data_IF_602736094361
#
_entry.id   IF_602736094361
#
_cell.length_a   1.000
_cell.length_b   1.000
_cell.length_c   1.000
_cell.angle_alpha   90.00
_cell.angle_beta   90.00
_cell.angle_gamma   90.00
#
_symmetry.space_group_name_H-M   'P 1'
#
loop_
_entity.id
_entity.type
_entity.pdbx_description
1 polymer ?
#
# COMPACT_ATOMS: atom_id res chain seq x y z
N UNK A 1 -10.09 -76.75 -12.96
CA UNK A 1 -10.97 -76.62 -13.42
C UNK A 1 -11.73 -74.86 -12.41
N UNK A 2 -11.53 -73.90 -13.23
CA UNK A 2 -12.71 -72.77 -13.20
C UNK A 2 -12.75 -72.49 -11.26
N UNK A 3 -12.47 -71.29 -10.99
CA UNK A 3 -13.51 -70.41 -10.60
C UNK A 3 -14.49 -70.55 -9.97
N UNK A 4 -14.94 -69.83 -8.64
CA UNK A 4 -15.75 -69.61 -7.59
C UNK A 4 -15.95 -67.99 -7.24
N UNK A 5 -16.54 -67.21 -6.96
CA UNK A 5 -16.86 -65.72 -7.17
C UNK A 5 -17.60 -65.93 -5.84
N UNK A 6 -17.09 -64.63 -4.99
CA UNK A 6 -17.71 -64.46 -3.66
C UNK A 6 -18.58 -62.91 -4.37
N UNK A 7 -19.70 -63.03 -3.43
CA UNK A 7 -21.07 -62.64 -3.53
C UNK A 7 -20.49 -61.02 -2.81
N UNK A 8 -21.21 -59.76 -3.63
CA UNK A 8 -21.32 -58.62 -3.24
C UNK A 8 -22.18 -58.63 -2.07
N UNK A 9 -22.08 -57.61 -1.14
CA UNK A 9 -22.52 -56.90 0.04
C UNK A 9 -22.84 -55.28 -0.60
N UNK A 10 -23.71 -54.66 -0.94
CA UNK A 10 -23.80 -53.22 -0.64
C UNK A 10 -23.59 -52.44 0.22
N UNK A 11 -22.71 -51.65 -0.07
CA UNK A 11 -22.37 -50.26 1.62
C UNK A 11 -23.87 -49.40 0.78
N UNK A 12 -24.72 -48.39 2.18
CA UNK A 12 -25.84 -47.57 1.61
C UNK A 12 -25.36 -46.21 1.28
N UNK A 13 -25.66 -45.67 0.87
CA UNK A 13 -25.28 -44.26 0.19
C UNK A 13 -25.30 -43.24 1.62
N UNK A 14 -24.36 -42.79 1.91
CA UNK A 14 -23.78 -41.53 2.09
C UNK A 14 -24.77 -39.75 2.43
N UNK A 15 -25.23 -39.77 3.03
CA UNK A 15 -26.08 -38.10 3.36
C UNK A 15 -24.69 -37.46 2.66
N UNK A 16 -25.34 -36.68 1.94
CA UNK A 16 -24.86 -34.85 1.45
C UNK A 16 -25.15 -34.04 2.86
N UNK A 17 -24.20 -33.63 3.66
CA UNK A 17 -23.77 -32.66 4.24
C UNK A 17 -23.67 -31.40 3.90
N UNK A 18 -25.24 -30.54 3.81
CA UNK A 18 -24.81 -29.21 3.28
C UNK A 18 -23.95 -28.37 4.38
N UNK A 19 -22.94 -28.05 3.30
CA UNK A 19 -21.71 -27.00 3.85
C UNK A 19 -22.51 -25.72 3.66
N UNK A 20 -22.99 -25.49 4.89
CA UNK A 20 -23.13 -23.99 5.10
C UNK A 20 -22.26 -23.19 5.09
N UNK A 21 -21.82 -22.09 4.05
CA UNK A 21 -21.29 -21.18 3.94
C UNK A 21 -20.99 -20.47 5.07
N UNK A 22 -19.61 -20.38 5.59
CA UNK A 22 -19.44 -19.79 7.18
C UNK A 22 -19.17 -18.29 6.66
N UNK A 23 -20.00 -17.54 7.01
CA UNK A 23 -20.42 -16.10 6.89
C UNK A 23 -18.73 -15.30 6.81
N UNK A 24 -18.09 -14.97 6.09
CA UNK A 24 -16.50 -13.87 6.63
C UNK A 24 -16.99 -13.06 7.47
N UNK A 25 -15.67 -13.16 8.65
CA UNK A 25 -16.04 -12.36 9.91
C UNK A 25 -16.06 -11.12 9.29
N UNK A 26 -16.76 -10.19 9.54
CA UNK A 26 -17.26 -9.01 9.81
C UNK A 26 -16.05 -8.23 9.62
N UNK A 27 -15.34 -6.68 8.91
CA UNK A 27 -14.33 -6.20 9.28
C UNK A 27 -14.54 -6.03 10.79
N UNK A 28 -13.41 -5.82 11.60
CA UNK A 28 -13.52 -5.52 12.94
C UNK A 28 -13.61 -3.76 12.47
N UNK A 29 -14.59 -3.34 12.78
CA UNK A 29 -14.71 -1.86 12.73
C UNK A 29 -14.31 -1.37 14.16
N UNK A 30 -13.62 -0.52 13.63
CA UNK A 30 -13.37 0.67 15.03
C UNK A 30 -13.97 0.99 16.27
N UNK A 31 -13.38 0.39 17.24
CA UNK A 31 -14.62 0.73 18.27
C UNK A 31 -15.54 1.23 18.66
N UNK A 32 -15.37 2.40 18.52
CA UNK A 32 -15.97 3.79 18.41
C UNK A 32 -15.83 4.39 16.65
N UNK A 33 -16.27 5.18 15.55
CA UNK A 33 -16.19 5.91 14.42
C UNK A 33 -15.62 6.84 15.31
N UNK A 34 -14.27 6.99 15.16
CA UNK A 34 -13.63 8.69 15.22
C UNK A 34 -15.02 9.47 13.60
N UNK A 35 -15.49 10.10 14.40
CA UNK A 35 -16.10 11.57 13.59
C UNK A 35 -15.23 12.10 13.12
N UNK A 36 -15.09 12.72 12.22
CA UNK A 36 -13.90 13.84 11.60
C UNK A 36 -13.87 15.02 12.39
N UNK A 37 -12.50 14.97 13.05
CA UNK A 37 -12.01 15.96 13.62
C UNK A 37 -12.58 17.67 12.99
N UNK A 38 -12.93 18.67 13.89
CA UNK A 38 -12.91 19.95 13.29
C UNK A 38 -11.60 20.44 11.94
N UNK A 39 -10.27 20.12 12.37
CA UNK A 39 -8.87 19.53 11.60
C UNK A 39 -8.80 19.34 10.56
N UNK A 40 -9.86 17.90 10.35
CA UNK A 40 -9.87 16.77 9.00
C UNK A 40 -11.24 17.45 8.34
N UNK A 41 -12.12 18.33 8.69
CA UNK A 41 -12.68 19.26 8.10
C UNK A 41 -12.91 20.29 7.47
N UNK A 42 -11.53 21.16 8.17
CA UNK A 42 -10.79 22.21 7.92
C UNK A 42 -10.06 21.51 6.20
N UNK A 43 -9.23 20.77 6.63
CA UNK A 43 -8.36 19.91 5.82
C UNK A 43 -9.33 19.46 4.62
N UNK A 44 -10.46 19.03 4.73
CA UNK A 44 -11.33 18.63 3.31
C UNK A 44 -11.58 19.74 2.58
N UNK A 45 -12.06 20.75 3.65
CA UNK A 45 -12.45 22.68 2.94
C UNK A 45 -11.59 22.73 2.02
N UNK A 46 -10.39 23.27 2.41
CA UNK A 46 -9.20 23.39 2.00
C UNK A 46 -8.39 22.28 0.64
N UNK A 47 -9.02 21.56 0.34
CA UNK A 47 -8.31 20.79 -0.67
C UNK A 47 -9.73 20.78 -1.58
N UNK A 48 -10.75 21.18 -1.17
CA UNK A 48 -11.39 20.93 -2.35
C UNK A 48 -11.78 22.54 -2.92
N UNK A 49 -11.32 23.50 -2.18
CA UNK A 49 -10.76 25.00 -2.54
C UNK A 49 -9.64 24.85 -3.81
N UNK A 50 -8.54 23.92 -3.18
CA UNK A 50 -7.58 23.69 -4.01
C UNK A 50 -7.72 22.57 -5.33
N UNK A 51 -9.30 21.94 -5.57
CA UNK A 51 -9.17 21.26 -6.98
C UNK A 51 -9.03 21.43 -7.80
N UNK A 52 -7.99 20.79 -8.23
CA UNK A 52 -7.71 21.19 -9.82
C UNK A 52 -8.58 20.66 -10.70
N UNK A 53 -9.51 20.05 -10.15
CA UNK A 53 -10.44 19.77 -11.39
C UNK A 53 -10.15 18.32 -12.41
N UNK A 54 -11.03 17.68 -12.79
CA UNK A 54 -10.91 16.61 -13.37
C UNK A 54 -9.52 16.49 -14.54
N UNK A 55 -9.27 15.63 -14.59
CA UNK A 55 -7.76 15.51 -15.49
C UNK A 55 -7.49 14.09 -16.99
N UNK A 56 -7.09 14.01 -17.06
CA UNK A 56 -7.06 13.13 -18.32
C UNK A 56 -5.06 12.64 -19.01
N UNK A 57 -5.13 11.69 -19.30
CA UNK A 57 -3.50 11.60 -20.16
C UNK A 57 -3.18 12.08 -21.25
N UNK A 58 -3.94 12.99 -22.07
CA UNK A 58 -3.59 13.74 -22.88
C UNK A 58 -3.41 15.56 -22.30
N UNK A 59 -3.84 15.39 -20.87
CA UNK A 59 -3.49 16.58 -20.17
C UNK A 59 -1.75 16.94 -19.68
N UNK A 60 -1.80 15.45 -19.13
CA UNK A 60 -0.25 15.38 -18.48
C UNK A 60 0.99 14.70 -19.28
N UNK A 61 0.57 13.92 -19.99
CA UNK A 61 1.42 13.03 -20.17
C UNK A 61 2.98 14.18 -20.95
N UNK A 62 2.93 15.38 -21.19
CA UNK A 62 4.10 16.27 -21.58
C UNK A 62 3.86 17.36 -20.66
N UNK A 63 3.68 16.45 -19.21
CA UNK A 63 3.64 17.91 -17.97
C UNK A 63 4.27 17.18 -16.90
N UNK A 64 4.71 15.62 -16.94
CA UNK A 64 5.45 15.49 -15.92
C UNK A 64 6.22 16.15 -15.08
N UNK A 65 7.07 16.59 -15.70
CA UNK A 65 8.20 17.09 -14.81
C UNK A 65 7.53 18.76 -13.98
N UNK A 66 6.35 19.37 -14.27
CA UNK A 66 5.95 20.40 -14.06
C UNK A 66 4.99 19.73 -12.71
N UNK A 67 3.95 18.59 -13.03
CA UNK A 67 3.68 17.77 -11.89
C UNK A 67 4.60 17.58 -10.66
N UNK A 68 5.62 16.85 -10.55
CA UNK A 68 6.82 16.62 -9.80
C UNK A 68 6.76 17.66 -9.18
N UNK A 69 7.33 18.73 -9.96
CA UNK A 69 7.67 20.26 -9.26
C UNK A 69 6.16 20.88 -8.50
N UNK A 70 5.23 20.83 -9.12
CA UNK A 70 3.72 20.83 -7.61
C UNK A 70 3.56 20.08 -7.01
N UNK A 71 4.15 18.90 -7.04
CA UNK A 71 4.15 17.89 -6.02
C UNK A 71 4.71 18.19 -4.70
N UNK A 72 6.28 18.52 -4.77
CA UNK A 72 7.13 18.71 -4.22
C UNK A 72 6.76 20.54 -3.58
N UNK A 73 6.41 21.38 -4.21
CA UNK A 73 5.63 22.46 -3.40
C UNK A 73 4.35 22.59 -2.38
N UNK A 74 3.66 21.21 -3.06
CA UNK A 74 2.36 21.23 -2.39
C UNK A 74 2.46 20.44 -1.37
N UNK A 75 3.74 19.38 -1.11
CA UNK A 75 3.85 18.72 0.57
C UNK A 75 4.86 19.47 1.04
N UNK A 76 5.67 20.79 0.88
CA UNK A 76 6.50 21.51 1.34
C UNK A 76 6.57 21.65 2.61
N UNK A 77 4.82 21.88 3.03
CA UNK A 77 4.75 22.48 4.87
C UNK A 77 4.30 21.15 5.05
N UNK A 78 4.46 20.09 5.36
CA UNK A 78 4.28 18.71 6.00
C UNK A 78 5.19 17.44 5.37
N UNK A 79 5.77 17.33 4.61
CA UNK A 79 6.99 16.61 3.91
C UNK A 79 8.67 16.70 5.12
N UNK A 80 8.50 17.99 6.20
CA UNK A 80 9.68 18.12 7.12
C UNK A 80 9.74 17.49 8.05
N UNK A 81 10.41 16.57 8.13
CA UNK A 81 10.78 15.85 9.78
C UNK A 81 11.16 16.37 10.66
N UNK A 82 10.22 15.54 11.57
CA UNK A 82 11.30 16.40 12.88
C UNK A 82 12.40 16.58 13.05
N UNK A 83 13.01 17.93 14.09
CA UNK A 83 14.56 17.69 13.78
C UNK A 83 15.66 17.19 14.09
N UNK A 84 14.96 16.21 14.68
CA UNK A 84 15.65 15.12 15.23
C UNK A 84 16.00 13.73 14.91
N UNK A 85 15.64 13.79 13.41
CA UNK A 85 15.45 13.17 12.57
C UNK A 85 16.84 12.61 11.40
N UNK A 86 17.63 11.96 11.77
CA UNK A 86 18.48 11.18 11.41
C UNK A 86 18.11 11.18 10.13
N UNK A 87 18.81 11.49 8.76
CA UNK A 87 18.72 11.40 7.59
C UNK A 87 19.81 11.26 6.82
N UNK A 88 20.37 9.78 6.00
CA UNK A 88 21.80 9.36 5.34
C UNK A 88 21.56 8.81 4.19
N UNK A 89 21.74 9.37 3.34
CA UNK A 89 21.56 8.55 1.98
C UNK A 89 22.56 7.37 1.66
N UNK A 90 21.99 6.72 1.16
CA UNK A 90 22.35 5.23 0.86
C UNK A 90 21.92 4.49 -0.72
N UNK A 91 22.96 4.04 -1.28
CA UNK A 91 22.86 2.94 -2.30
C UNK A 91 22.14 1.39 -2.11
N UNK A 92 21.11 1.07 -2.00
CA UNK A 92 20.17 -0.20 -1.64
C UNK A 92 20.44 -0.97 -2.77
N UNK A 93 21.47 -1.54 -3.29
CA UNK A 93 21.82 -2.33 -4.44
C UNK A 93 21.84 -1.98 -5.71
N UNK A 94 22.03 -0.45 -6.06
CA UNK A 94 21.77 0.29 -6.83
C UNK A 94 20.23 0.98 -7.19
N UNK A 95 20.10 1.20 -6.10
CA UNK A 95 18.89 2.15 -6.21
C UNK A 95 19.13 3.09 -4.89
N UNK A 96 19.03 4.31 -5.40
CA UNK A 96 18.75 5.26 -4.10
C UNK A 96 17.87 5.48 -3.75
N UNK A 97 18.79 5.43 -2.32
CA UNK A 97 17.79 5.68 -0.95
C UNK A 97 17.93 6.49 0.06
N UNK A 98 17.29 6.51 1.10
CA UNK A 98 17.67 7.57 2.43
C UNK A 98 17.62 6.34 3.59
N UNK A 99 18.13 6.72 4.69
CA UNK A 99 17.62 5.70 5.61
C UNK A 99 17.14 7.20 6.51
N UNK A 100 15.82 6.97 6.93
CA UNK A 100 15.24 7.95 7.87
C UNK A 100 14.96 7.28 9.31
N UNK A 101 15.47 7.62 9.99
CA UNK A 101 15.52 7.29 12.03
C UNK A 101 15.14 8.50 12.96
N UNK A 102 13.80 7.79 13.37
CA UNK A 102 13.56 8.96 14.52
C UNK A 102 14.51 8.70 15.88
N UNK A 103 14.50 9.61 16.41
CA UNK A 103 14.74 9.82 17.89
C UNK A 103 15.11 7.90 18.46
N UNK A 104 15.74 7.24 19.09
CA UNK A 104 15.73 6.23 19.78
C UNK A 104 15.30 4.96 18.41
N UNK A 105 15.09 4.80 17.71
CA UNK A 105 14.75 3.59 16.37
C UNK A 105 15.94 2.77 16.82
N UNK A 106 15.51 1.80 16.59
CA UNK A 106 16.16 0.06 16.98
C UNK A 106 16.73 0.23 15.62
N UNK A 107 18.27 -0.39 15.32
CA UNK A 107 18.87 -0.48 14.32
C UNK A 107 18.61 -1.41 13.50
N UNK A 108 18.55 -2.57 14.11
CA UNK A 108 18.25 -3.58 13.69
C UNK A 108 16.65 -3.97 12.94
N UNK A 109 15.68 -3.01 13.26
CA UNK A 109 14.72 -3.10 12.46
C UNK A 109 14.50 -2.09 11.28
N UNK A 110 13.67 -2.82 10.57
CA UNK A 110 13.77 -2.20 9.18
C UNK A 110 11.93 -1.94 8.65
N UNK A 111 11.87 -0.57 8.55
CA UNK A 111 10.63 -0.32 7.34
C UNK A 111 11.37 0.08 6.32
N UNK A 112 10.96 -0.97 5.36
CA UNK A 112 11.46 -0.77 3.71
C UNK A 112 9.93 0.06 3.91
N UNK A 113 10.37 1.66 2.87
CA UNK A 113 8.98 2.51 2.97
C UNK A 113 9.22 2.89 1.10
N UNK A 114 7.84 2.64 0.39
CA UNK A 114 7.39 2.54 -1.39
C UNK A 114 6.52 3.42 -1.00
N UNK A 115 6.83 5.37 -1.54
CA UNK A 115 6.27 6.55 -2.04
C UNK A 115 5.29 6.50 -2.59
N UNK A 116 4.04 7.22 -2.31
CA UNK A 116 3.05 7.10 -3.25
C UNK A 116 3.52 8.62 -4.62
N UNK A 117 2.80 8.24 -5.65
CA UNK A 117 2.70 9.24 -6.25
C UNK A 117 2.31 8.94 -8.09
N UNK A 118 0.98 7.56 -8.29
CA UNK A 118 1.15 7.44 -9.08
C UNK A 118 2.28 6.84 -9.57
N UNK A 119 3.17 6.19 -9.59
CA UNK A 119 4.43 5.98 -10.42
C UNK A 119 5.30 6.70 -10.97
N UNK A 120 4.62 8.01 -11.01
CA UNK A 120 5.03 9.53 -11.91
C UNK A 120 5.57 10.11 -11.67
N UNK A 121 4.79 10.68 -10.24
CA UNK A 121 5.50 11.42 -9.26
C UNK A 121 5.73 11.05 -7.84
N UNK A 122 6.48 12.09 -6.79
CA UNK A 122 6.83 11.71 -5.83
C UNK A 122 8.34 11.69 -5.82
N UNK A 123 8.72 11.56 -4.24
CA UNK A 123 10.01 11.07 -4.11
C UNK A 123 10.04 11.03 -2.53
N UNK A 124 11.61 10.62 -1.78
CA UNK A 124 11.69 10.94 -0.60
C UNK A 124 11.23 11.98 0.04
N UNK A 125 11.76 12.97 -0.61
CA UNK A 125 11.79 14.25 -0.42
C UNK A 125 10.12 15.19 -0.09
N UNK A 126 9.04 14.25 -0.83
CA UNK A 126 7.50 14.68 -0.82
C UNK A 126 7.18 13.55 0.27
N UNK A 127 7.68 12.77 0.27
CA UNK A 127 7.09 11.81 1.81
C UNK A 127 7.77 11.76 3.43
N UNK A 128 9.02 12.40 3.48
CA UNK A 128 10.02 12.46 4.53
C UNK A 128 9.25 12.85 5.91
N UNK A 129 8.26 13.24 5.99
CA UNK A 129 7.56 13.80 7.00
C UNK A 129 6.97 12.46 7.44
N UNK A 130 6.03 11.87 6.60
CA UNK A 130 5.02 11.16 7.39
C UNK A 130 6.24 9.44 7.33
N UNK A 131 7.06 9.36 6.57
CA UNK A 131 8.32 8.18 6.98
C UNK A 131 9.20 8.37 8.53
N UNK A 132 9.06 9.70 8.95
CA UNK A 132 9.79 9.89 10.27
C UNK A 132 8.60 9.67 11.16
N UNK A 133 7.51 10.29 10.73
CA UNK A 133 6.60 9.58 11.66
C UNK A 133 6.84 8.33 11.99
N UNK A 134 6.59 7.49 11.20
CA UNK A 134 6.49 5.80 10.87
C UNK A 134 7.75 5.28 11.28
N UNK A 135 8.84 5.71 11.55
CA UNK A 135 9.95 5.44 12.01
C UNK A 135 9.83 5.84 13.36
N UNK A 136 9.44 6.46 13.91
CA UNK A 136 8.98 6.93 15.33
C UNK A 136 8.03 6.25 15.80
N UNK A 137 6.56 6.17 14.99
CA UNK A 137 5.77 4.78 15.93
C UNK A 137 6.28 3.75 15.61
N UNK A 138 6.64 2.83 14.66
CA UNK A 138 7.30 2.11 14.79
C UNK A 138 8.66 1.38 15.92
N UNK A 139 9.40 2.31 15.76
CA UNK A 139 10.76 2.34 16.76
C UNK A 139 11.23 1.36 16.36
N UNK A 140 11.47 1.89 14.60
CA UNK A 140 12.84 0.92 13.51
C UNK A 140 12.82 2.33 12.47
N UNK A 141 14.42 2.04 12.10
CA UNK A 141 14.89 2.83 10.82
C UNK A 141 14.15 2.46 9.36
N UNK A 142 13.71 2.97 9.00
CA UNK A 142 13.24 3.54 7.64
C UNK A 142 14.04 3.65 6.07
N UNK A 143 14.09 2.49 5.74
CA UNK A 143 15.02 3.18 4.31
C UNK A 143 13.58 3.42 3.25
N UNK A 144 13.72 4.59 2.92
CA UNK A 144 13.33 5.22 1.97
C UNK A 144 13.58 5.09 0.89
N UNK A 145 12.89 4.53 -0.38
CA UNK A 145 13.71 4.26 -1.66
C UNK A 145 12.88 5.54 -2.83
N UNK A 146 13.70 5.71 -3.90
CA UNK A 146 13.72 6.44 -4.38
C UNK A 146 13.64 5.86 -5.90
N UNK A 147 12.86 5.25 -5.91
CA UNK A 147 12.29 4.02 -6.76
C UNK A 147 11.99 4.75 -8.56
N UNK A 148 12.60 3.92 -9.66
CA UNK A 148 12.58 4.45 -11.27
C UNK A 148 10.84 4.81 -11.00
N UNK A 149 11.11 6.11 -12.08
CA UNK A 149 9.10 6.54 -12.06
C UNK A 149 9.23 6.69 -13.68
N UNK A 150 7.69 6.11 -13.99
CA UNK A 150 7.61 6.48 -15.54
C UNK A 150 7.37 7.91 -15.70
N UNK A 151 6.93 8.32 -17.35
CA UNK A 151 7.25 7.40 -17.94
C UNK A 151 8.99 7.36 -18.36
N UNK A 152 9.97 7.83 -17.99
CA UNK A 152 11.46 7.53 -18.18
C UNK A 152 11.52 5.99 -18.26
N UNK A 153 11.13 5.18 -16.95
CA UNK A 153 10.99 3.71 -16.16
C UNK A 153 9.41 3.45 -16.03
N UNK A 154 9.17 3.05 -17.54
CA UNK A 154 7.83 2.48 -17.07
C UNK A 154 7.81 0.80 -16.26
N UNK A 155 7.05 0.46 -15.74
CA UNK A 155 6.98 -1.22 -15.61
C UNK A 155 7.61 -1.91 -16.50
N UNK A 156 8.40 -2.85 -15.20
CA UNK A 156 8.19 -3.13 -14.17
C UNK A 156 9.43 -2.30 -13.43
N UNK A 157 9.79 -1.48 -13.88
CA UNK A 157 10.74 -1.04 -12.69
C UNK A 157 10.90 -0.67 -11.65
N UNK A 158 9.76 -0.15 -11.35
CA UNK A 158 9.22 -0.04 -9.65
C UNK A 158 9.48 -1.11 -8.82
N UNK A 159 8.88 -2.28 -9.49
CA UNK A 159 8.90 -3.63 -8.73
C UNK A 159 10.64 -3.96 -8.52
N UNK A 160 11.18 -4.00 -9.71
CA UNK A 160 12.53 -4.28 -9.53
C UNK A 160 13.34 -3.64 -8.78
N UNK A 161 12.90 -2.55 -8.85
CA UNK A 161 14.05 -1.61 -7.69
C UNK A 161 13.33 -2.00 -6.21
N UNK A 162 11.95 -2.05 -6.02
CA UNK A 162 11.82 -2.68 -4.61
C UNK A 162 12.16 -3.66 -4.48
N UNK A 163 12.32 -4.90 -5.31
CA UNK A 163 12.45 -6.42 -4.87
C UNK A 163 14.30 -6.09 -4.92
N UNK A 164 15.19 -5.70 -5.84
CA UNK A 164 16.53 -5.07 -5.52
C UNK A 164 16.64 -4.60 -3.92
N UNK A 165 16.10 -3.25 -3.63
CA UNK A 165 16.35 -3.08 -2.27
C UNK A 165 15.75 -4.05 -1.05
N UNK A 166 15.10 -4.93 -1.63
CA UNK A 166 14.66 -5.80 -0.18
C UNK A 166 15.88 -6.94 -0.06
N UNK A 167 16.14 -7.61 -1.33
CA UNK A 167 17.23 -8.36 -1.25
C UNK A 167 18.52 -7.67 -0.50
N UNK A 168 18.83 -6.42 -0.84
CA UNK A 168 19.49 -6.09 -0.35
C UNK A 168 20.01 -5.74 1.08
N UNK A 169 18.69 -5.53 1.87
CA UNK A 169 18.32 -5.79 3.20
C UNK A 169 18.80 -6.59 3.81
N UNK A 170 18.36 -8.03 2.94
CA UNK A 170 18.30 -9.61 3.42
C UNK A 170 20.43 -9.49 3.29
N UNK A 171 20.91 -9.29 2.12
CA UNK A 171 22.36 -9.31 1.80
C UNK A 171 23.38 -8.89 3.07
N UNK A 172 22.84 -7.22 3.33
CA UNK A 172 23.40 -6.65 4.75
C UNK A 172 22.73 -7.20 6.26
N UNK A 173 22.34 -8.49 6.36
CA UNK A 173 22.28 -9.17 6.70
C UNK A 173 21.03 -9.03 8.24
N UNK A 174 19.98 -7.92 7.60
CA UNK A 174 18.75 -7.68 8.28
C UNK A 174 17.96 -9.20 8.34
N UNK A 175 17.26 -9.99 9.15
CA UNK A 175 16.80 -11.11 9.74
C UNK A 175 14.86 -11.17 8.48
N UNK A 176 14.49 -11.34 7.67
CA UNK A 176 13.46 -11.43 7.03
C UNK A 176 12.15 -10.84 8.13
N UNK A 177 12.17 -11.30 9.25
CA UNK A 177 11.25 -11.37 10.39
C UNK A 177 11.54 -9.77 11.23
N UNK A 178 12.48 -9.18 10.59
CA UNK A 178 12.51 -8.02 11.27
C UNK A 178 12.50 -6.86 10.09
N UNK A 179 12.15 -7.05 8.66
CA UNK A 179 11.93 -6.24 8.01
C UNK A 179 10.39 -6.15 8.10
N UNK A 180 10.05 -4.86 7.95
CA UNK A 180 8.51 -4.46 7.52
C UNK A 180 8.23 -4.02 6.25
N UNK A 181 7.42 -3.54 5.16
CA UNK A 181 7.20 -2.61 4.28
C UNK A 181 6.00 -2.44 4.25
N UNK A 182 5.87 -0.83 4.12
CA UNK A 182 4.67 0.01 4.15
C UNK A 182 4.94 0.75 2.96
N UNK A 183 4.12 1.35 2.20
CA UNK A 183 3.92 2.53 0.91
C UNK A 183 2.32 2.86 1.04
N UNK A 184 2.16 4.32 0.33
CA UNK A 184 0.82 4.73 0.43
C UNK A 184 0.61 5.17 -1.35
N UNK A 185 -0.70 4.71 -1.75
CA UNK A 185 -0.93 4.90 -3.25
C UNK A 185 -0.38 3.85 -4.18
N UNK A 186 -0.13 4.09 -4.99
CA UNK A 186 0.90 3.57 -6.09
C UNK A 186 2.02 3.07 -4.89
N UNK A 187 2.82 3.19 -4.05
CA UNK A 187 3.89 2.97 -3.21
C UNK A 187 2.78 1.26 -2.41
N UNK A 188 1.48 1.40 -2.12
CA UNK A 188 0.94 0.50 -1.22
C UNK A 188 0.29 -0.48 -2.76
N UNK A 189 0.01 -0.42 -3.32
CA UNK A 189 0.10 -0.99 -4.67
C UNK A 189 1.60 -1.73 -4.75
N UNK A 190 2.41 -1.17 -4.49
CA UNK A 190 3.73 -1.54 -5.13
C UNK A 190 4.29 -2.74 -3.99
N UNK A 191 3.51 -2.19 -2.94
CA UNK A 191 4.07 -2.85 -1.44
C UNK A 191 3.58 -4.04 -1.53
N UNK A 192 2.34 -4.75 -2.52
CA UNK A 192 1.74 -5.69 -2.52
C UNK A 192 2.49 -6.21 -3.58
N UNK A 193 2.51 -5.61 -5.00
CA UNK A 193 3.50 -6.12 -6.31
C UNK A 193 4.68 -6.74 -5.70
N UNK A 194 5.12 -5.79 -5.27
CA UNK A 194 6.93 -6.86 -4.53
C UNK A 194 6.52 -7.75 -3.66
N UNK A 195 5.82 -7.90 -2.81
CA UNK A 195 5.33 -9.34 -2.09
C UNK A 195 4.77 -10.44 -2.41
N UNK A 196 4.25 -10.29 -3.86
CA UNK A 196 3.89 -11.79 -4.62
C UNK A 196 5.30 -11.97 -5.52
N UNK A 197 6.27 -10.76 -5.85
CA UNK A 197 7.07 -10.76 -6.98
C UNK A 197 8.02 -11.80 -5.33
N UNK A 198 8.37 -11.19 -4.97
CA UNK A 198 9.58 -12.10 -4.07
C UNK A 198 8.96 -13.18 -3.37
N UNK A 199 7.66 -13.53 -3.05
CA UNK A 199 7.24 -15.50 -2.76
C UNK A 199 7.12 -16.25 -3.96
N UNK A 200 6.83 -15.37 -5.16
CA UNK A 200 6.91 -16.38 -6.59
C UNK A 200 8.33 -16.81 -6.94
N UNK A 201 9.63 -15.73 -6.63
CA UNK A 201 10.82 -16.18 -6.75
C UNK A 201 11.15 -16.90 -5.50
N UNK A 202 10.81 -17.07 -4.84
CA UNK A 202 11.47 -18.01 -3.62
C UNK A 202 11.93 -17.45 -2.13
N UNK A 203 11.66 -15.58 -2.53
CA UNK A 203 12.83 -15.03 -1.71
C UNK A 203 12.04 -15.19 -0.34
N UNK A 204 12.37 -15.22 0.86
CA UNK A 204 12.12 -15.53 2.00
C UNK A 204 11.37 -13.78 2.09
N UNK A 205 10.13 -13.49 3.21
CA UNK A 205 9.01 -12.86 3.37
C UNK A 205 9.46 -11.72 4.34
N UNK A 206 9.01 -10.55 4.34
CA UNK A 206 9.06 -10.23 5.49
C UNK A 206 8.13 -10.14 6.78
N UNK A 207 8.30 -9.58 7.61
CA UNK A 207 7.62 -10.20 9.01
C UNK A 207 6.21 -9.50 9.15
N UNK A 208 5.63 -8.54 8.30
CA UNK A 208 4.55 -7.66 7.77
C UNK A 208 4.52 -6.60 6.57
N UNK A 209 3.56 -6.10 6.46
CA UNK A 209 3.34 -5.58 5.52
C UNK A 209 2.10 -3.93 5.92
N UNK A 210 1.87 -2.50 5.54
CA UNK A 210 1.40 -1.53 5.58
C UNK A 210 1.19 -0.88 4.62
N UNK A 211 0.00 -1.41 3.65
CA UNK A 211 -0.35 -0.92 2.42
C UNK A 211 -1.26 0.42 2.89
N UNK A 212 -1.15 1.54 2.77
CA UNK A 212 -2.06 3.06 2.91
C UNK A 212 -2.61 3.60 1.89
N UNK A 213 -4.01 3.14 1.84
CA UNK A 213 -4.67 3.84 0.93
C UNK A 213 -4.50 3.36 -0.35
N UNK A 214 -4.20 1.86 -0.89
CA UNK A 214 -3.25 1.13 -2.05
C UNK A 214 -3.88 1.20 -2.95
N UNK A 215 -3.05 1.60 -4.40
CA UNK A 215 -4.09 1.42 -5.66
C UNK A 215 -3.72 -0.05 -6.41
N UNK A 216 -4.54 -0.95 -6.72
CA UNK A 216 -4.20 -1.58 -6.42
C UNK A 216 -4.63 -2.65 -8.05
N UNK A 217 -5.67 -1.68 -8.71
CA UNK A 217 -6.31 -1.99 -9.83
C UNK A 217 -6.13 -1.09 -10.93
N UNK A 218 -5.07 -1.00 -12.06
CA UNK A 218 -4.63 0.18 -12.91
C UNK A 218 -5.99 0.31 -14.12
N UNK A 219 -6.42 -0.19 -14.15
CA UNK A 219 -8.27 -0.55 -14.88
C UNK A 219 -9.00 0.45 -13.95
N UNK A 220 -9.10 0.20 -12.92
CA UNK A 220 -10.18 1.61 -12.08
C UNK A 220 -11.30 0.97 -12.22
N UNK A 221 -11.72 -0.24 -11.56
CA UNK A 221 -12.94 -0.89 -12.31
C UNK A 221 -13.62 -1.28 -11.06
N UNK A 222 -13.51 -0.48 -9.39
CA UNK A 222 -13.96 -0.53 -8.71
C UNK A 222 -15.13 0.31 -8.95
N UNK A 223 -16.49 0.68 -7.89
CA UNK A 223 -17.43 1.01 -8.12
C UNK A 223 -16.96 2.34 -7.46
N UNK A 224 -16.46 2.42 -6.52
CA UNK A 224 -15.64 4.12 -5.87
C UNK A 224 -15.09 4.61 -6.81
N UNK A 225 -14.76 3.87 -8.19
CA UNK A 225 -13.91 5.42 -9.34
C UNK A 225 -15.28 5.71 -9.51
N UNK A 226 -16.32 5.37 -8.71
CA UNK A 226 -17.75 6.13 -9.80
C UNK A 226 -18.62 6.91 -8.39
N UNK A 227 -18.57 6.05 -7.34
CA UNK A 227 -19.38 6.86 -6.37
C UNK A 227 -18.92 7.82 -5.36
N UNK A 228 -17.71 7.92 -5.17
CA UNK A 228 -16.71 8.98 -4.69
C UNK A 228 -16.16 9.90 -5.31
N UNK A 229 -16.09 9.64 -6.60
CA UNK A 229 -15.84 11.02 -7.74
C UNK A 229 -15.98 12.30 -6.76
N UNK A 230 -17.01 12.85 -6.56
CA UNK A 230 -18.09 13.94 -5.34
C UNK A 230 -17.16 14.27 -4.34
N UNK A 231 -16.46 13.18 -3.52
CA UNK A 231 -16.16 13.01 -2.00
C UNK A 231 -15.02 12.84 -1.59
N UNK A 232 -13.77 12.68 -3.18
CA UNK A 232 -12.59 12.37 -3.17
C UNK A 232 -11.73 14.00 -3.99
N UNK A 233 -11.55 14.76 -2.59
CA UNK A 233 -10.42 16.24 -3.61
C UNK A 233 -9.26 15.75 -4.31
N UNK A 234 -8.71 14.42 -4.00
CA UNK A 234 -7.11 14.24 -4.16
C UNK A 234 -7.05 13.46 -5.05
N UNK A 235 -7.78 12.44 -5.35
CA UNK A 235 -8.00 11.06 -6.44
C UNK A 235 -8.82 11.29 -7.80
N UNK A 236 -8.78 11.76 -8.64
CA UNK A 236 -9.87 12.49 -9.64
C UNK A 236 -9.39 10.87 -10.92
N UNK A 237 -10.44 9.82 -11.03
CA UNK A 237 -10.54 8.66 -11.55
C UNK A 237 -9.59 9.12 -12.99
N UNK A 238 -10.37 10.49 -14.20
CA UNK A 238 -8.95 10.32 -15.22
C UNK A 238 -7.93 10.62 -15.42
N UNK A 239 -7.09 11.30 -14.35
CA UNK A 239 -5.63 11.51 -13.62
C UNK A 239 -5.19 10.51 -13.25
N UNK A 240 -5.78 10.00 -12.50
CA UNK A 240 -5.24 8.07 -11.93
C UNK A 240 -4.98 7.48 -12.96
N UNK A 241 -6.02 6.96 -13.92
CA UNK A 241 -5.92 6.22 -15.77
C UNK A 241 -4.89 6.52 -16.43
N UNK A 242 -4.75 8.12 -16.44
CA UNK A 242 -3.53 8.70 -16.98
C UNK A 242 -2.68 8.52 -16.52
N UNK A 243 -2.34 8.35 -15.33
CA UNK A 243 -0.67 7.77 -14.39
C UNK A 243 -0.63 5.96 -15.07
N UNK A 244 -1.46 5.61 -14.87
CA UNK A 244 -1.89 4.25 -15.16
C UNK A 244 -1.18 3.97 -16.76
N UNK A 245 -1.58 4.67 -17.08
CA UNK A 245 -1.40 4.85 -19.11
C UNK A 245 0.19 5.30 -18.85
N UNK A 246 1.05 6.09 -18.37
CA UNK A 246 2.44 6.23 -18.52
C UNK A 246 3.38 5.10 -17.75
N UNK A 247 2.61 4.60 -16.30
CA UNK A 247 3.08 3.71 -16.23
C UNK A 247 3.87 2.22 -16.55
N UNK A 248 2.48 1.82 -17.28
CA UNK A 248 1.82 0.40 -18.32
C UNK A 248 2.79 0.78 -19.19
N UNK A 249 3.15 1.90 -19.74
CA UNK A 249 3.36 1.98 -21.29
C UNK A 249 2.49 0.98 -22.13
N UNK A 250 3.12 -0.07 -22.62
CA UNK A 250 2.29 -1.61 -23.45
C UNK A 250 1.82 -2.60 -22.80
N UNK A 251 2.09 -2.40 -21.33
CA UNK A 251 1.92 -3.58 -20.49
C UNK A 251 0.46 -4.16 -20.00
N UNK A 252 0.31 -4.80 -20.03
CA UNK A 252 -1.67 -5.55 -19.52
C UNK A 252 -1.54 -4.77 -18.60
N UNK A 253 -2.96 -4.21 -18.34
CA UNK A 253 -2.88 -4.07 -16.44
C UNK A 253 -2.92 -4.86 -15.87
N UNK A 254 -3.72 -5.75 -16.08
CA UNK A 254 -3.99 -7.23 -15.20
C UNK A 254 -2.48 -8.01 -14.59
N UNK A 255 -1.64 -7.48 -15.24
CA UNK A 255 -0.04 -8.21 -14.79
C UNK A 255 -0.24 -7.91 -13.16
N UNK A 256 -0.01 -9.44 -12.21
CA UNK A 256 -0.14 -9.34 -11.10
C UNK A 256 0.83 -8.76 -9.84
N UNK A 257 1.99 -8.14 -10.71
CA UNK A 257 2.90 -7.14 -10.00
C UNK A 257 2.49 -5.89 -10.77
N UNK A 258 1.39 -5.65 -11.35
CA UNK A 258 1.64 -4.18 -11.81
C UNK A 258 0.29 -4.00 -11.35
N UNK A 259 -0.97 -4.53 -11.02
CA UNK A 259 -2.48 -4.73 -10.09
C UNK A 259 -2.55 -5.69 -9.52
N UNK A 260 -1.82 -5.96 -8.13
CA UNK A 260 -2.05 -6.88 -6.98
C UNK A 260 -3.65 -7.31 -7.01
N UNK A 261 -4.35 -6.52 -7.37
CA UNK A 261 -6.21 -6.98 -7.18
C UNK A 261 -6.28 -8.63 -7.77
N UNK A 262 -5.24 -8.64 -9.16
CA UNK A 262 -5.63 -9.89 -9.90
C UNK A 262 -4.55 -11.14 -9.54
N UNK A 263 -3.90 -10.61 -8.24
CA UNK A 263 -2.18 -11.65 -8.05
C UNK A 263 -3.35 -12.84 -7.26
N UNK A 264 -2.55 -14.03 -7.36
CA UNK A 264 -2.78 -14.78 -6.36
C UNK A 264 -2.80 -13.98 -4.66
N UNK A 265 -2.67 -14.40 -3.71
CA UNK A 265 -2.33 -13.84 -2.53
C UNK A 265 -1.47 -14.50 -1.57
N UNK A 266 -2.15 -16.40 -1.67
CA UNK A 266 -1.38 -17.07 -0.88
C UNK A 266 -0.10 -16.76 -0.17
N UNK A 267 -0.06 -17.22 0.75
CA UNK A 267 1.65 -16.97 1.48
C UNK A 267 2.03 -15.21 1.86
N UNK A 268 1.18 -14.64 1.50
CA UNK A 268 1.92 -12.82 2.00
C UNK A 268 1.71 -13.06 3.17
N UNK A 269 2.78 -11.99 3.61
CA UNK A 269 2.71 -12.25 5.62
C UNK A 269 1.46 -10.98 5.88
N UNK A 270 1.74 -10.63 7.63
CA UNK A 270 0.03 -10.04 7.92
C UNK A 270 0.54 -8.55 7.08
N UNK A 271 -1.24 -8.63 6.97
CA UNK A 271 -1.26 -7.42 6.23
C UNK A 271 -2.34 -6.16 7.32
N UNK A 272 -1.48 -5.14 7.07
CA UNK A 272 -2.48 -4.22 8.09
C UNK A 272 -3.14 -3.04 6.76
N UNK A 273 -4.40 -3.02 6.18
CA UNK A 273 -4.88 -2.30 4.73
C UNK A 273 -5.17 -0.95 5.44
N UNK A 274 -4.92 0.04 5.29
CA UNK A 274 -5.43 1.62 5.65
C UNK A 274 -5.89 2.04 4.47
N UNK A 275 -7.39 2.85 5.12
CA UNK A 275 -8.38 3.55 3.86
C UNK A 275 -8.89 4.14 4.14
N UNK A 276 -9.46 5.96 3.53
CA UNK A 276 -10.19 6.59 3.66
C UNK A 276 -11.65 6.30 2.97
N UNK A 277 -12.73 6.60 3.76
CA UNK A 277 -13.93 6.82 3.28
C UNK A 277 -14.46 7.43 2.33
N UNK A 278 -13.95 8.82 1.93
CA UNK A 278 -13.98 9.46 1.00
C UNK A 278 -13.23 9.10 -0.48
N UNK A 279 -12.59 7.98 -0.20
CA UNK A 279 -11.75 7.44 -1.27
C UNK A 279 -12.23 7.23 -2.70
N UNK A 280 -11.68 7.70 -3.99
CA UNK A 280 -12.49 6.64 -5.05
C UNK A 280 -11.43 5.25 -5.17
N UNK A 281 -10.23 5.18 -4.55
CA UNK A 281 -9.74 4.04 -3.83
C UNK A 281 -10.24 3.01 -3.02
N UNK A 282 -11.41 3.48 -2.67
CA UNK A 282 -11.74 2.08 -1.43
C UNK A 282 -11.97 1.22 -1.76
N UNK A 283 -12.47 0.96 -3.25
CA UNK A 283 -13.12 -0.83 -3.26
C UNK A 283 -11.53 -1.33 -3.60
N UNK A 284 -10.59 -0.90 -3.98
CA UNK A 284 -9.16 -1.28 -4.05
C UNK A 284 -8.78 -1.84 -3.02
N UNK A 285 -8.77 -1.39 -1.68
CA UNK A 285 -8.43 -1.76 -0.60
C UNK A 285 -9.16 -2.83 -0.28
N UNK A 286 -11.18 -2.51 -0.31
CA UNK A 286 -11.49 -3.81 0.37
C UNK A 286 -11.57 -5.28 -1.02
N UNK A 287 -11.33 -5.18 -2.21
CA UNK A 287 -11.15 -6.02 -2.83
C UNK A 287 -9.89 -6.51 -2.42
N UNK A 288 -9.01 -5.93 -2.48
CA UNK A 288 -7.74 -6.96 -2.26
C UNK A 288 -7.88 -7.37 -0.61
N UNK A 289 -7.71 -6.48 -0.17
CA UNK A 289 -8.34 -6.92 1.66
C UNK A 289 -9.40 -8.93 1.77
N UNK A 290 -10.34 -8.55 1.11
CA UNK A 290 -10.89 -9.66 0.65
C UNK A 290 -10.61 -10.66 0.22
N UNK A 291 -9.86 -10.82 -1.06
CA UNK A 291 -8.80 -11.62 -1.46
C UNK A 291 -8.08 -12.25 -1.13
N UNK A 292 -6.89 -11.35 -0.69
CA UNK A 292 -6.01 -11.95 0.42
C UNK A 292 -6.54 -12.83 2.08
N UNK A 293 -8.14 -12.31 2.44
CA UNK A 293 -8.75 -13.25 3.79
C UNK A 293 -8.81 -14.40 3.15
N UNK A 294 -9.65 -14.41 2.01
CA UNK A 294 -9.99 -15.50 0.96
C UNK A 294 -8.66 -16.46 0.71
N UNK A 295 -7.42 -16.18 0.65
CA UNK A 295 -6.26 -16.91 0.59
C UNK A 295 -5.64 -17.46 1.87
N UNK A 296 -6.28 -17.25 2.57
CA UNK A 296 -5.87 -17.31 4.23
C UNK A 296 -4.67 -16.65 4.79
N UNK A 297 -4.24 -15.26 4.38
CA UNK A 297 -3.63 -13.95 5.12
C UNK A 297 -4.40 -13.32 6.29
N UNK A 298 -3.53 -13.41 7.14
CA UNK A 298 -4.04 -12.61 8.00
C UNK A 298 -4.23 -10.75 7.79
N UNK A 299 -5.23 -10.21 8.03
CA UNK A 299 -5.73 -9.37 7.41
C UNK A 299 -6.43 -8.05 7.70
N UNK A 300 -5.89 -7.50 9.02
CA UNK A 300 -6.59 -6.09 9.07
C UNK A 300 -6.66 -5.22 8.60
N UNK A 301 -8.13 -4.65 7.98
CA UNK A 301 -8.37 -3.59 7.14
C UNK A 301 -9.28 -2.52 8.35
N UNK A 302 -9.02 -1.17 7.82
CA UNK A 302 -9.36 -0.70 9.04
C UNK A 302 -9.96 0.73 7.35
N UNK A 303 -10.68 0.94 7.72
CA UNK A 303 -11.84 1.85 6.69
C UNK A 303 -11.93 3.36 7.99
N UNK A 304 -11.50 4.28 7.29
CA UNK A 304 -11.39 5.14 8.43
C UNK A 304 -12.24 6.71 7.84
N UNK A 305 -13.55 6.56 8.86
CA UNK A 305 -14.85 7.40 8.26
C UNK A 305 -14.13 9.02 7.64
N UNK A 306 -14.84 9.40 6.74
CA UNK A 306 -14.75 10.61 6.95
C UNK A 306 -12.67 11.06 6.24
N UNK A 307 -11.86 10.25 6.33
CA UNK A 307 -10.09 10.67 5.77
C UNK A 307 -10.71 10.51 4.15
N UNK A 308 -9.41 11.19 3.78
CA UNK A 308 -9.21 11.09 2.28
C UNK A 308 -8.18 10.89 2.08
N UNK A 309 -8.08 11.26 0.64
CA UNK A 309 -6.69 10.17 0.33
C UNK A 309 -5.27 9.95 1.10
N UNK A 310 -4.26 9.05 1.76
CA UNK A 310 -3.12 8.97 2.55
C UNK A 310 -3.22 10.55 2.99
N UNK A 311 -4.37 10.32 4.25
CA UNK A 311 -4.37 11.57 5.33
C UNK A 311 -2.98 11.78 6.23
N UNK A 312 -2.79 10.42 6.23
CA UNK A 312 -1.57 10.11 7.18
C UNK A 312 -0.38 11.59 6.29
N UNK A 313 -0.23 12.14 5.52
CA UNK A 313 0.40 12.80 5.10
C UNK A 313 0.42 14.62 5.73
N UNK A 314 -0.95 14.34 6.18
CA UNK A 314 -1.08 15.42 7.10
C UNK A 314 -1.68 15.58 8.49
N UNK A 315 -0.50 14.45 8.76
CA UNK A 315 -0.16 14.18 10.48
C UNK A 315 0.09 15.48 11.48
N UNK A 316 0.90 16.24 10.62
CA UNK A 316 1.62 17.33 11.21
C UNK A 316 -0.08 18.52 11.58
N UNK A 317 -1.21 18.56 10.77
CA UNK A 317 -1.96 18.95 10.72
C UNK A 317 -3.85 18.38 11.66
N UNK A 318 -3.16 17.23 10.94
CA UNK A 318 -4.84 16.31 11.72
C UNK A 318 -4.69 15.31 12.61
N UNK A 319 -5.04 15.06 13.92
CA UNK A 319 -4.79 14.34 14.66
C UNK A 319 -5.08 13.06 14.51
N UNK A 320 -6.19 12.13 13.59
CA UNK A 320 -6.26 11.05 12.54
C UNK A 320 -5.23 10.72 11.78
N UNK A 321 -4.35 11.23 11.03
CA UNK A 321 -3.35 11.10 10.49
C UNK A 321 -2.28 10.85 11.64
N UNK A 322 -2.27 11.16 12.89
CA UNK A 322 -1.10 10.60 13.82
C UNK A 322 -1.44 9.58 14.32
N UNK A 323 -2.41 9.39 14.31
CA UNK A 323 -3.36 8.42 15.07
C UNK A 323 -3.27 6.80 14.17
N UNK A 324 -3.36 6.68 12.70
CA UNK A 324 -2.82 6.37 11.80
C UNK A 324 -1.91 5.66 11.56
N UNK A 325 -1.13 7.10 11.84
CA UNK A 325 0.37 6.17 12.31
C UNK A 325 0.92 5.60 12.94
N UNK A 326 0.19 6.17 14.59
CA UNK A 326 0.50 5.02 15.32
C UNK A 326 0.00 3.48 15.61
N UNK A 327 -1.08 3.69 14.63
CA UNK A 327 -1.43 2.12 14.59
C UNK A 327 -0.81 1.42 13.82
N UNK A 328 -0.24 1.94 12.43
CA UNK A 328 0.39 1.35 11.55
C UNK A 328 2.03 0.74 12.62
N UNK A 329 2.29 1.75 13.23
CA UNK A 329 3.60 1.76 14.04
C UNK A 329 3.41 0.23 15.13
N UNK A 330 2.68 0.52 16.02
CA UNK A 330 2.30 -0.70 16.61
C UNK A 330 2.18 -2.09 16.01
N UNK A 331 0.88 -2.11 14.82
CA UNK A 331 1.34 -3.28 14.12
C UNK A 331 2.72 -3.53 13.76
N UNK A 332 3.44 -2.90 12.54
CA UNK A 332 4.84 -3.47 12.73
C UNK A 332 5.06 -4.01 13.83
N UNK A 333 5.49 -3.27 14.91
CA UNK A 333 6.20 -3.69 16.11
C UNK A 333 5.85 -5.20 16.61
N UNK A 334 4.55 -4.86 16.67
CA UNK A 334 4.41 -6.59 17.17
C UNK A 334 4.50 -8.07 16.31
N UNK A 335 4.74 -7.65 14.84
CA UNK A 335 4.94 -8.96 13.64
C UNK A 335 6.70 -8.28 13.83
N UNK A 336 7.30 -7.63 14.31
CA UNK A 336 9.40 -7.50 13.25
C UNK A 336 9.76 -7.73 14.61
N UNK A 337 9.78 -8.80 15.06
CA UNK A 337 10.35 -9.64 16.55
C UNK A 337 11.34 -10.57 16.23
#
# INVERSE_FOLDING_TARGET
MACLRTHARRRPAGRRTDRRLAACPLPILIEEPLMASPESKKLLDLLWKNYPGPSSYAQMKDKVAKMRANFVQATKNFATPPPDTRIEPVDAGGVPAEWVCAPGADEDRVLLYLHGGGYVIGSIHTHKGLIAGLSAAAQCRALALDYRLAPEHPYPAAVDDAVTAYRWLLDTGFPPSRIAIAGDSAGGGLTLAMLVALRDAGDPLPGAAAPISPWTDLEGTGDSMKTHVDKDPMVEPGGLLGMARLYLGEADPRQATASPLHADLTGLPPLLIQVGELETLLDDAVRVAASAREKGVAVTLEVWPEMVHVWHLFAPMVPEGREAIARIGSFLRQHTT
#
